data_IF_749906127720
#
_entry.id   IF_749906127720
#
_cell.length_a   1.000
_cell.length_b   1.000
_cell.length_c   1.000
_cell.angle_alpha   90.00
_cell.angle_beta   90.00
_cell.angle_gamma   90.00
#
_symmetry.space_group_name_H-M   'P 1'
#
loop_
_entity.id
_entity.type
_entity.pdbx_description
1 polymer ?
#
# COMPACT_ATOMS: atom_id res chain seq x y z
N UNK A 1 9.55 -7.01 0.36
CA UNK A 1 8.61 -5.94 1.33
C UNK A 1 8.16 -4.91 -0.21
N UNK A 2 6.95 -4.55 -0.91
CA UNK A 2 6.82 -3.79 -1.45
C UNK A 2 6.21 -2.20 -1.23
N UNK A 3 6.56 -1.41 -1.16
CA UNK A 3 6.00 0.22 -0.10
C UNK A 3 5.28 1.00 -1.81
N UNK A 4 3.88 1.22 -1.44
CA UNK A 4 2.98 2.08 -3.02
C UNK A 4 2.65 2.89 -1.82
N UNK A 5 3.07 4.25 -2.29
CA UNK A 5 2.74 5.58 -2.32
C UNK A 5 1.51 5.45 -2.83
N UNK A 6 0.00 5.42 -2.53
CA UNK A 6 -1.16 5.34 -3.29
C UNK A 6 -2.17 6.48 -2.43
N UNK A 7 -2.41 7.64 -3.61
CA UNK A 7 -3.48 8.61 -2.21
C UNK A 7 -4.46 9.04 -2.80
N UNK A 8 -4.31 9.11 -4.36
CA UNK A 8 -5.57 9.41 -5.05
C UNK A 8 -5.59 8.87 -6.34
N UNK A 9 -7.05 8.66 -7.21
CA UNK A 9 -6.65 8.52 -8.25
C UNK A 9 -6.32 9.76 -9.42
N UNK A 10 -5.30 9.33 -9.86
CA UNK A 10 -4.56 10.26 -11.18
C UNK A 10 -5.09 10.26 -12.99
N UNK A 11 -5.15 11.32 -13.88
CA UNK A 11 -5.30 10.90 -15.27
C UNK A 11 -5.56 9.74 -15.73
N UNK A 12 -3.97 8.72 -15.34
CA UNK A 12 -3.52 7.48 -15.26
C UNK A 12 -4.20 6.36 -14.87
N UNK A 13 -5.26 6.64 -14.06
CA UNK A 13 -5.47 5.66 -13.13
C UNK A 13 -6.24 4.51 -13.70
N UNK A 14 -6.26 3.50 -14.25
CA UNK A 14 -6.38 1.67 -14.34
C UNK A 14 -6.98 1.11 -13.80
N UNK A 15 -7.69 0.76 -13.14
CA UNK A 15 -8.57 -0.24 -11.81
C UNK A 15 -8.25 -1.74 -12.47
N UNK A 16 -8.14 -1.87 -14.13
CA UNK A 16 -7.90 -3.05 -14.04
C UNK A 16 -6.19 -3.41 -14.10
N UNK A 17 -5.17 -2.45 -14.35
CA UNK A 17 -4.23 -2.58 -14.63
C UNK A 17 -3.65 -2.62 -13.05
N UNK A 18 -4.67 -1.90 -12.08
CA UNK A 18 -4.12 -1.99 -10.33
C UNK A 18 -4.20 -3.36 -10.01
N UNK A 19 -5.75 -4.05 -10.14
CA UNK A 19 -5.74 -5.21 -9.68
C UNK A 19 -4.66 -5.98 -9.96
N UNK A 20 -4.28 -5.75 -11.35
CA UNK A 20 -3.67 -7.05 -12.14
C UNK A 20 -2.30 -6.73 -11.15
N UNK A 21 -1.91 -5.71 -11.17
CA UNK A 21 -0.45 -5.56 -10.80
C UNK A 21 -0.46 -5.60 -9.25
N UNK A 22 -1.38 -5.35 -8.57
CA UNK A 22 -1.44 -5.98 -6.79
C UNK A 22 -1.49 -7.34 -6.90
N UNK A 23 -2.44 -8.45 -7.74
CA UNK A 23 -1.80 -9.60 -7.67
C UNK A 23 -0.51 -10.37 -7.89
N UNK A 24 0.08 -9.85 -8.54
CA UNK A 24 1.78 -9.65 -9.73
C UNK A 24 2.51 -9.65 -7.86
N UNK A 25 2.59 -8.44 -7.32
CA UNK A 25 3.35 -7.98 -6.44
C UNK A 25 2.87 -9.66 -5.22
N UNK A 26 1.62 -9.70 -5.08
CA UNK A 26 1.22 -10.30 -3.87
C UNK A 26 1.81 -11.73 -3.97
N UNK A 27 2.27 -12.50 -4.99
CA UNK A 27 3.18 -13.83 -5.55
C UNK A 27 4.26 -13.65 -4.72
N UNK A 28 5.21 -12.88 -5.16
CA UNK A 28 6.22 -12.83 -4.40
C UNK A 28 6.49 -11.62 -3.22
N UNK A 29 5.77 -10.86 -3.04
CA UNK A 29 6.03 -9.75 -1.97
C UNK A 29 4.93 -9.69 -1.38
N UNK A 30 5.18 -8.90 0.32
CA UNK A 30 3.65 -7.98 0.85
C UNK A 30 4.14 -6.79 0.46
N UNK A 31 2.79 -6.32 0.15
CA UNK A 31 2.36 -4.77 -0.08
C UNK A 31 1.92 -3.84 1.16
N UNK A 32 2.53 -3.33 1.39
CA UNK A 32 2.13 -1.70 2.26
C UNK A 32 2.31 -0.72 1.26
N UNK A 33 0.62 -0.12 1.32
CA UNK A 33 0.18 1.09 0.18
C UNK A 33 -0.37 1.89 1.46
N UNK A 34 0.32 3.08 1.35
CA UNK A 34 -0.39 4.82 2.08
C UNK A 34 -0.06 5.59 1.47
N UNK A 35 -0.52 6.47 2.21
CA UNK A 35 -1.03 7.95 1.73
C UNK A 35 0.42 8.88 1.81
N UNK A 36 0.65 9.64 0.88
CA UNK A 36 2.07 10.46 1.18
C UNK A 36 1.96 11.48 2.18
N UNK A 37 0.52 11.48 3.19
CA UNK A 37 0.58 12.44 4.33
C UNK A 37 0.69 11.07 5.73
N UNK A 38 1.08 10.37 5.75
CA UNK A 38 0.81 9.51 6.73
C UNK A 38 2.35 9.78 7.70
N UNK A 39 1.66 9.19 9.02
CA UNK A 39 2.35 9.53 9.86
C UNK A 39 3.76 8.62 9.44
N UNK A 40 5.06 8.60 10.01
CA UNK A 40 6.12 7.74 10.48
C UNK A 40 6.04 6.95 10.46
N UNK A 41 5.53 6.95 11.97
CA UNK A 41 5.59 5.67 12.66
C UNK A 41 4.19 5.02 12.18
N UNK A 42 3.18 5.52 11.63
CA UNK A 42 2.03 4.33 11.48
C UNK A 42 2.52 3.96 10.41
N UNK A 43 3.48 4.31 9.39
CA UNK A 43 4.44 3.49 8.15
C UNK A 43 4.89 2.38 8.66
N UNK A 44 5.83 3.04 9.46
CA UNK A 44 7.10 1.98 10.26
C UNK A 44 5.89 0.56 10.95
N UNK A 45 4.87 1.30 11.36
CA UNK A 45 4.28 0.11 12.10
C UNK A 45 3.65 -0.68 10.67
N UNK A 46 3.19 -0.31 9.87
CA UNK A 46 2.46 -1.06 8.47
C UNK A 46 3.70 -1.93 8.12
N UNK A 47 4.64 -1.62 8.13
CA UNK A 47 5.89 -2.19 7.70
C UNK A 47 6.13 -3.45 8.49
N UNK A 48 6.12 -3.31 9.59
CA UNK A 48 6.57 -4.44 10.35
C UNK A 48 5.33 -5.48 10.67
N UNK A 49 4.34 -4.78 10.08
CA UNK A 49 2.52 -5.86 10.01
C UNK A 49 2.79 -6.78 8.94
N UNK A 50 3.49 -6.20 7.75
CA UNK A 50 3.53 -6.61 6.37
C UNK A 50 4.69 -7.78 6.36
N UNK A 51 4.34 -9.44 7.33
CA UNK A 51 5.31 -10.20 7.46
C UNK A 51 5.98 -11.33 6.31
N UNK A 52 4.79 -11.51 5.55
CA UNK A 52 5.26 -12.58 4.35
C UNK A 52 4.81 -11.82 3.11
N UNK A 53 4.87 -12.91 1.56
CA UNK A 53 4.48 -12.42 0.44
C UNK A 53 3.24 -12.73 0.71
N UNK A 54 1.97 -12.21 -0.47
CA UNK A 54 0.47 -11.98 0.11
C UNK A 54 0.07 -11.23 0.98
N UNK A 55 1.21 -10.52 1.76
CA UNK A 55 0.35 -9.76 3.33
C UNK A 55 0.07 -7.99 2.23
N UNK A 56 -1.40 -7.95 2.57
CA UNK A 56 -1.69 -6.61 2.52
C UNK A 56 -2.13 -5.18 3.10
N UNK A 57 -1.44 -4.51 3.55
CA UNK A 57 -1.21 -3.69 4.86
C UNK A 57 -1.89 -2.29 3.55
N UNK A 58 -3.18 -2.06 3.96
CA UNK A 58 -3.58 -0.67 3.45
C UNK A 58 -3.40 0.35 4.73
N UNK A 59 -2.64 1.40 4.46
CA UNK A 59 -2.99 2.76 5.21
C UNK A 59 -3.64 3.66 5.02
N UNK A 60 -4.71 3.77 4.69
CA UNK A 60 -5.40 4.95 4.56
C UNK A 60 -6.51 5.88 5.46
N UNK A 61 -6.07 5.08 6.45
CA UNK A 61 -6.62 6.17 7.76
C UNK A 61 -5.97 7.62 7.51
N UNK A 62 -6.45 8.76 7.11
CA UNK A 62 -6.15 10.11 7.47
C UNK A 62 -6.38 10.24 8.98
N UNK A 63 -5.63 10.12 9.54
CA UNK A 63 -5.33 10.68 11.13
C UNK A 63 -6.21 12.08 10.77
N UNK A 64 -6.98 11.83 11.67
CA UNK A 64 -8.34 12.80 11.95
C UNK A 64 -6.97 13.63 12.86
N UNK A 65 -6.36 14.85 12.35
CA UNK A 65 -6.69 15.87 12.87
C UNK A 65 -7.30 17.28 13.29
#
# INVERSE_FOLDING_TARGET
LCLECNGYEHKYYDKKYESQRQEYILKKYALVRFHHKIRMETLFNGILQARKPGDLVNLYAFARQ
#
